data_IF_746859125534
#
_entry.id   IF_746859125534
#
_cell.length_a   1.000
_cell.length_b   1.000
_cell.length_c   1.000
_cell.angle_alpha   90.00
_cell.angle_beta   90.00
_cell.angle_gamma   90.00
#
_symmetry.space_group_name_H-M   'P 1'
#
loop_
_entity.id
_entity.type
_entity.pdbx_description
1 polymer ?
#
# COMPACT_ATOMS: atom_id res chain seq x y z
N UNK A 1 -17.45 4.94 17.72
CA UNK A 1 -16.10 5.26 17.16
C UNK A 1 -15.83 6.30 17.07
N UNK A 2 -14.46 6.59 17.79
CA UNK A 2 -13.66 7.77 17.71
C UNK A 2 -12.67 7.54 16.61
N UNK A 3 -13.24 9.05 15.96
CA UNK A 3 -12.57 9.20 14.38
C UNK A 3 -11.81 10.84 14.93
N UNK A 4 -9.86 10.58 14.97
CA UNK A 4 -9.39 11.94 14.96
C UNK A 4 -9.99 12.98 13.67
N UNK A 5 -9.83 14.22 14.10
CA UNK A 5 -9.95 14.97 12.81
C UNK A 5 -9.60 15.53 11.94
N UNK A 6 -7.97 14.51 12.11
CA UNK A 6 -7.21 14.14 10.66
C UNK A 6 -6.71 12.77 10.61
N UNK A 7 -6.54 12.53 9.30
CA UNK A 7 -5.99 11.28 9.43
C UNK A 7 -4.35 10.69 10.08
N UNK A 8 -4.10 9.50 10.67
CA UNK A 8 -3.17 8.83 11.12
C UNK A 8 -2.11 8.72 9.92
N UNK A 9 -2.56 8.30 9.31
CA UNK A 9 -1.54 7.42 7.82
C UNK A 9 -2.24 8.36 6.93
N UNK A 10 -1.39 8.64 5.88
CA UNK A 10 -1.75 9.33 4.64
C UNK A 10 -0.80 8.63 3.18
N UNK A 11 -1.62 7.69 2.79
CA UNK A 11 -1.02 6.54 1.42
C UNK A 11 -1.84 7.21 0.14
N UNK A 12 -0.89 7.48 -0.52
CA UNK A 12 -1.10 8.07 -1.86
C UNK A 12 -0.42 8.22 -3.13
N UNK A 13 -0.65 8.15 -4.03
CA UNK A 13 0.71 7.49 -5.66
C UNK A 13 0.42 8.89 -6.28
N UNK A 14 2.13 9.05 -6.30
CA UNK A 14 2.47 9.85 -7.29
C UNK A 14 2.28 10.28 -8.74
N UNK A 15 1.63 8.63 -9.50
CA UNK A 15 1.56 8.20 -10.33
C UNK A 15 0.56 6.87 -10.44
N UNK A 16 -0.25 6.46 -10.96
CA UNK A 16 -0.87 5.19 -11.01
C UNK A 16 -0.19 4.29 -11.97
N UNK A 17 1.27 4.47 -12.67
CA UNK A 17 1.87 3.07 -13.61
C UNK A 17 2.67 2.23 -12.64
N UNK A 18 2.18 1.20 -13.09
CA UNK A 18 3.38 -0.36 -12.79
C UNK A 18 3.56 -1.03 -14.06
N UNK A 19 5.19 -1.53 -14.18
CA UNK A 19 5.73 -2.35 -15.10
C UNK A 19 5.20 -3.49 -14.76
N UNK A 20 4.57 -4.32 -13.58
CA UNK A 20 4.84 -5.30 -13.31
C UNK A 20 3.69 -5.84 -13.74
N UNK A 21 2.99 -7.31 -13.85
CA UNK A 21 1.94 -8.21 -14.20
C UNK A 21 1.62 -9.09 -13.16
N UNK A 22 1.80 -8.71 -11.80
CA UNK A 22 1.93 -9.84 -10.97
C UNK A 22 0.33 -10.63 -11.18
N UNK A 23 0.23 -11.54 -10.72
CA UNK A 23 -0.78 -12.47 -11.32
C UNK A 23 -1.68 -12.51 -9.81
N UNK A 24 -1.30 -12.00 -8.91
CA UNK A 24 -1.76 -11.74 -7.57
C UNK A 24 -2.68 -10.32 -7.53
N UNK A 25 -2.02 -9.64 -8.20
CA UNK A 25 -2.35 -8.00 -8.30
C UNK A 25 -3.66 -7.77 -9.22
N UNK A 26 -4.53 -7.19 -9.26
CA UNK A 26 -5.46 -6.50 -10.32
C UNK A 26 -5.17 -5.14 -11.32
N UNK A 27 -3.51 -5.17 -11.21
CA UNK A 27 -3.57 -3.85 -11.69
C UNK A 27 -3.40 -4.07 -13.32
N UNK A 28 -2.79 -5.11 -13.89
CA UNK A 28 -3.34 -5.60 -15.23
C UNK A 28 -4.43 -6.05 -15.89
N UNK A 29 -5.47 -5.70 -15.27
CA UNK A 29 -6.94 -5.83 -15.25
C UNK A 29 -7.82 -4.96 -15.21
N UNK A 30 -7.49 -3.74 -14.32
CA UNK A 30 -8.26 -2.05 -14.41
C UNK A 30 -8.19 -1.16 -15.45
N UNK A 31 -7.23 -1.37 -16.44
CA UNK A 31 -7.38 -0.67 -17.45
C UNK A 31 -7.01 1.16 -17.40
N UNK A 32 -6.49 1.37 -16.56
CA UNK A 32 -6.26 1.99 -15.94
C UNK A 32 -5.55 3.48 -17.30
N UNK A 33 -6.17 4.39 -17.29
CA UNK A 33 -5.40 5.43 -17.85
C UNK A 33 -3.81 6.17 -16.84
N UNK A 34 -2.96 5.86 -17.87
CA UNK A 34 -1.98 6.38 -17.56
C UNK A 34 -2.21 8.02 -16.73
N UNK A 35 -1.92 8.19 -15.66
CA UNK A 35 -2.39 9.70 -14.61
C UNK A 35 -0.69 9.71 -13.93
N UNK A 36 -0.46 11.17 -13.46
CA UNK A 36 0.98 11.36 -12.89
C UNK A 36 -0.49 12.73 -11.75
N UNK A 37 -0.18 12.50 -10.88
CA UNK A 37 0.16 13.44 -9.49
C UNK A 37 0.78 14.62 -9.77
N UNK A 38 -0.13 15.98 -10.01
CA UNK A 38 0.33 17.41 -10.45
C UNK A 38 1.13 17.95 -9.14
N UNK A 39 2.20 18.51 -9.24
CA UNK A 39 3.29 18.90 -7.85
C UNK A 39 2.25 19.89 -7.02
N UNK A 40 1.67 20.92 -7.40
CA UNK A 40 0.47 21.13 -6.77
C UNK A 40 -0.55 20.56 -5.89
N UNK A 41 -0.81 19.10 -5.98
CA UNK A 41 -1.62 18.51 -5.37
C UNK A 41 -0.93 17.60 -4.84
N UNK A 42 0.51 17.27 -4.59
CA UNK A 42 1.77 16.36 -3.84
C UNK A 42 1.91 17.44 -2.93
N UNK A 43 2.59 19.00 -3.27
CA UNK A 43 2.42 19.57 -2.14
C UNK A 43 1.97 19.73 -1.31
N UNK A 44 0.61 19.76 -1.62
CA UNK A 44 -0.52 20.32 -1.07
C UNK A 44 -1.00 19.69 0.03
N UNK A 45 -0.86 18.22 -0.35
CA UNK A 45 -0.56 17.03 0.82
C UNK A 45 -0.06 17.12 1.15
N UNK A 46 1.12 17.33 1.17
CA UNK A 46 2.69 17.19 2.40
C UNK A 46 2.34 18.94 3.03
N UNK A 47 2.27 19.58 2.51
CA UNK A 47 1.84 20.99 3.73
C UNK A 47 1.01 21.17 4.72
N UNK A 48 -0.34 20.23 4.31
CA UNK A 48 -1.47 19.87 4.54
C UNK A 48 -1.38 19.27 6.43
N UNK A 49 0.04 18.13 6.34
CA UNK A 49 0.15 17.34 7.10
C UNK A 49 1.14 18.29 7.64
N UNK A 50 1.63 19.16 8.03
CA UNK A 50 2.84 20.22 8.72
C UNK A 50 1.55 20.53 10.24
N UNK A 51 2.14 20.40 11.26
CA UNK A 51 1.59 20.66 12.85
C UNK A 51 0.58 19.79 12.86
N UNK A 52 0.52 18.51 11.97
CA UNK A 52 -0.60 17.83 12.54
C UNK A 52 -0.21 16.27 13.08
N UNK A 53 -0.91 15.45 13.62
CA UNK A 53 -0.17 14.30 14.28
C UNK A 53 -0.44 13.35 13.39
N UNK A 54 0.55 13.35 12.59
CA UNK A 54 0.60 11.91 11.55
C UNK A 54 1.42 11.17 12.03
N UNK A 55 1.42 9.84 12.07
CA UNK A 55 2.16 9.18 12.10
C UNK A 55 3.36 8.56 11.48
N UNK A 56 2.79 7.81 9.86
CA UNK A 56 3.10 7.78 8.70
C UNK A 56 2.62 8.35 7.52
N UNK A 57 3.60 8.65 6.29
CA UNK A 57 3.15 8.86 5.03
C UNK A 57 3.28 7.23 4.16
N UNK A 58 2.90 6.98 3.20
CA UNK A 58 2.86 5.93 1.90
C UNK A 58 2.59 6.28 1.18
N UNK A 59 4.05 6.77 0.29
CA UNK A 59 3.77 7.57 -0.68
C UNK A 59 3.95 6.64 -1.83
N UNK A 60 3.07 5.35 -2.27
CA UNK A 60 2.71 4.52 -3.12
C UNK A 60 1.48 3.80 -2.74
N UNK A 61 0.54 3.34 -3.74
CA UNK A 61 -1.24 2.75 -3.39
C UNK A 61 -0.75 1.55 -4.72
N UNK A 62 -1.16 2.15 -6.07
CA UNK A 62 -1.54 1.12 -6.48
C UNK A 62 -0.54 1.05 -8.21
N UNK A 63 0.70 1.41 -7.81
CA UNK A 63 1.56 1.80 -8.86
C UNK A 63 3.23 1.21 -8.06
N UNK A 64 4.05 1.11 -9.27
CA UNK A 64 5.66 1.22 -8.77
C UNK A 64 6.13 2.06 -8.70
N UNK A 65 6.47 3.23 -7.78
CA UNK A 65 6.97 4.51 -7.47
C UNK A 65 8.09 4.80 -7.80
N UNK A 66 8.97 3.96 -7.97
CA UNK A 66 10.42 4.13 -8.70
C UNK A 66 10.04 4.51 -10.43
N UNK A 67 9.30 4.04 -10.92
CA UNK A 67 8.85 5.09 -11.99
C UNK A 67 8.21 5.78 -12.01
N UNK A 68 8.12 6.98 -10.59
CA UNK A 68 8.30 8.16 -11.21
C UNK A 68 9.70 8.63 -10.81
N UNK A 69 10.31 9.43 -12.35
CA UNK A 69 11.96 9.84 -12.00
C UNK A 69 11.82 11.21 -10.98
N UNK A 70 10.70 11.68 -10.51
CA UNK A 70 11.18 12.48 -9.47
C UNK A 70 10.84 12.39 -8.29
N UNK A 71 10.28 10.77 -7.87
CA UNK A 71 9.97 10.11 -6.65
C UNK A 71 11.15 10.57 -5.31
N UNK A 72 12.34 10.24 -5.80
CA UNK A 72 13.43 11.10 -4.93
C UNK A 72 13.47 12.57 -4.50
N UNK A 73 13.21 13.48 -5.44
CA UNK A 73 12.73 14.98 -4.75
C UNK A 73 11.68 14.71 -4.27
N UNK A 74 10.47 14.14 -4.31
CA UNK A 74 9.51 14.12 -3.62
C UNK A 74 9.46 13.70 -1.66
N UNK A 75 10.30 12.40 -1.89
CA UNK A 75 10.74 12.14 -0.78
C UNK A 75 11.65 13.14 0.07
N UNK A 76 12.73 13.64 -0.62
CA UNK A 76 13.27 15.31 0.14
C UNK A 76 12.67 15.90 0.38
N UNK A 77 11.14 16.94 -0.41
CA UNK A 77 10.57 17.36 0.31
C UNK A 77 9.54 17.02 1.23
N UNK A 78 9.20 15.98 1.36
CA UNK A 78 8.26 15.06 2.56
C UNK A 78 9.11 15.22 3.69
N UNK A 79 10.67 14.51 3.72
CA UNK A 79 11.63 14.81 4.85
C UNK A 79 12.05 16.07 5.50
N UNK A 80 11.88 17.01 4.29
CA UNK A 80 12.19 18.61 4.56
C UNK A 80 11.12 19.08 5.44
N UNK A 81 9.86 18.59 5.27
CA UNK A 81 8.58 19.58 5.67
C UNK A 81 8.58 18.90 6.95
N UNK A 82 8.57 17.49 7.38
CA UNK A 82 8.13 16.49 7.85
C UNK A 82 9.29 15.66 8.50
N UNK A 83 9.94 16.31 9.54
CA UNK A 83 11.49 15.55 9.49
C UNK A 83 11.50 13.94 10.37
N UNK A 84 10.59 14.11 11.39
CA UNK A 84 10.34 12.84 12.35
C UNK A 84 8.93 12.07 11.45
N UNK A 85 8.30 11.86 10.63
CA UNK A 85 7.20 11.38 10.15
C UNK A 85 8.07 10.21 9.70
N UNK A 86 7.38 9.02 9.77
CA UNK A 86 7.69 7.36 9.00
C UNK A 86 7.63 7.63 8.27
N UNK A 87 8.32 6.58 7.16
CA UNK A 87 8.06 6.72 5.97
C UNK A 87 8.01 5.37 5.27
N UNK A 88 7.21 4.82 4.69
CA UNK A 88 7.25 3.41 4.21
C UNK A 88 6.94 3.20 2.63
N UNK A 89 7.83 2.81 1.86
CA UNK A 89 7.93 2.48 0.91
C UNK A 89 7.80 0.88 0.45
N UNK A 90 6.68 0.52 -0.66
CA UNK A 90 7.02 -1.03 -1.30
C UNK A 90 7.64 -0.54 -2.75
N UNK A 91 8.06 -1.55 -3.17
CA UNK A 91 8.70 -1.90 -4.76
C UNK A 91 8.73 -3.01 -5.34
N UNK A 92 8.41 -3.23 -6.34
CA UNK A 92 8.90 -4.31 -7.29
C UNK A 92 10.50 -4.57 -7.20
N UNK A 93 11.32 -3.19 -6.89
CA UNK A 93 12.97 -3.32 -6.89
C UNK A 93 13.69 -3.20 -8.95
N UNK A 94 12.78 -3.60 -9.57
CA UNK A 94 13.09 -3.36 -10.92
C UNK A 94 13.78 -2.26 -11.45
N UNK A 95 13.24 -0.99 -10.59
CA UNK A 95 13.90 0.31 -11.19
C UNK A 95 14.56 1.18 -10.53
N UNK A 96 15.05 0.67 -9.59
CA UNK A 96 16.09 0.95 -8.17
C UNK A 96 17.44 0.67 -9.29
N UNK A 97 18.41 1.18 -9.05
CA UNK A 97 19.85 1.63 -9.33
C UNK A 97 20.69 1.75 -8.21
N UNK A 98 22.41 1.42 -8.19
CA UNK A 98 23.09 2.30 -7.27
C UNK A 98 23.07 3.33 -6.73
N UNK A 99 22.33 4.42 -8.17
CA UNK A 99 22.56 5.78 -7.59
C UNK A 99 21.33 6.38 -7.11
N UNK A 100 19.80 5.59 -7.47
CA UNK A 100 18.69 5.96 -6.69
C UNK A 100 19.38 4.87 -5.15
N UNK A 101 19.63 3.66 -5.01
CA UNK A 101 19.95 3.17 -3.52
C UNK A 101 20.63 4.61 -2.81
N UNK A 102 21.96 5.34 -3.30
CA UNK A 102 22.36 5.80 -2.93
C UNK A 102 21.99 7.02 -2.40
N UNK A 103 21.06 8.03 -3.01
CA UNK A 103 20.19 8.87 -2.74
C UNK A 103 19.16 8.35 -1.87
N UNK A 104 18.61 7.27 -1.78
CA UNK A 104 17.49 6.78 -0.60
C UNK A 104 18.08 6.64 0.80
N UNK A 105 19.14 6.19 0.42
CA UNK A 105 19.83 5.65 1.77
C UNK A 105 20.31 7.25 3.04
N UNK A 106 20.23 8.55 2.17
CA UNK A 106 20.61 9.74 2.55
C UNK A 106 19.10 10.52 3.27
N UNK A 107 17.89 9.59 2.97
CA UNK A 107 16.62 10.34 3.37
C UNK A 107 15.72 9.49 4.67
N UNK A 108 16.33 9.20 5.55
CA UNK A 108 15.83 8.83 6.58
C UNK A 108 14.68 7.74 6.30
N UNK A 109 14.54 6.91 5.19
CA UNK A 109 13.26 5.76 5.56
C UNK A 109 13.57 5.13 6.35
N UNK A 110 11.89 4.82 6.76
CA UNK A 110 11.74 4.03 8.23
C UNK A 110 11.38 2.62 7.68
N UNK A 111 10.76 2.65 6.38
CA UNK A 111 10.95 1.01 6.30
C UNK A 111 10.35 0.73 4.40
N UNK A 112 11.09 0.24 3.96
CA UNK A 112 10.98 -0.26 2.54
C UNK A 112 11.17 -1.77 2.16
N UNK A 113 10.08 -2.02 2.19
CA UNK A 113 9.43 -3.48 1.58
C UNK A 113 9.63 -4.11 0.13
N UNK A 114 10.44 -4.74 -0.28
CA UNK A 114 10.91 -5.75 -1.19
C UNK A 114 9.76 -6.34 -1.98
N UNK A 115 8.82 -6.02 -3.22
CA UNK A 115 8.18 -7.33 -3.49
C UNK A 115 8.95 -8.18 -4.11
N UNK A 116 9.05 -9.34 -3.90
CA UNK A 116 9.83 -10.45 -4.20
C UNK A 116 9.32 -11.57 -4.51
N UNK A 117 8.29 -12.15 -5.09
CA UNK A 117 6.95 -13.37 -5.04
C UNK A 117 7.57 -14.68 -5.58
N UNK A 118 9.17 -14.91 -5.70
CA UNK A 118 9.46 -16.04 -6.51
C UNK A 118 11.14 -16.01 -6.13
N UNK A 119 11.71 -16.84 -5.59
CA UNK A 119 13.38 -16.87 -5.29
C UNK A 119 13.89 -17.61 -7.01
N UNK A 120 13.17 -18.54 -7.15
CA UNK A 120 14.05 -19.16 -8.55
C UNK A 120 13.12 -18.15 -9.95
N UNK A 121 13.99 -18.29 -10.66
CA UNK A 121 13.76 -17.52 -11.89
C UNK A 121 12.26 -17.72 -12.11
N UNK A 122 11.97 -19.23 -12.88
CA UNK A 122 10.80 -19.42 -13.01
C UNK A 122 9.70 -19.28 -12.41
N UNK A 123 10.07 -19.08 -10.66
CA UNK A 123 8.84 -19.16 -9.84
C UNK A 123 8.55 -17.26 -9.98
N UNK A 124 9.32 -16.78 -10.19
CA UNK A 124 9.20 -15.19 -9.89
C UNK A 124 8.63 -14.74 -11.34
N UNK A 125 9.56 -15.33 -12.33
CA UNK A 125 8.86 -15.02 -13.88
C UNK A 125 6.89 -15.05 -13.74
N UNK A 126 6.90 -16.44 -13.01
CA UNK A 126 5.39 -16.76 -13.30
C UNK A 126 4.67 -15.61 -12.07
N UNK A 127 5.10 -15.61 -10.83
CA UNK A 127 4.28 -14.66 -10.33
C UNK A 127 4.31 -12.91 -10.56
N UNK A 128 5.33 -12.95 -11.39
CA UNK A 128 5.76 -11.44 -11.23
C UNK A 128 5.59 -11.40 -13.02
N UNK A 129 5.39 -11.43 -14.21
CA UNK A 129 5.33 -10.85 -15.38
C UNK A 129 5.58 -9.73 -15.43
N UNK A 130 7.00 -9.50 -16.43
CA UNK A 130 7.20 -7.92 -16.86
C UNK A 130 8.38 -7.42 -15.94
N UNK A 131 8.82 -8.15 -14.78
CA UNK A 131 10.19 -7.72 -14.33
C UNK A 131 10.86 -8.69 -13.85
N UNK A 132 12.34 -8.28 -14.59
CA UNK A 132 13.61 -8.71 -14.73
C UNK A 132 14.07 -9.87 -13.45
N UNK A 133 14.07 -10.94 -12.82
CA UNK A 133 14.51 -11.07 -11.69
C UNK A 133 15.92 -11.47 -11.51
N UNK A 134 17.21 -11.08 -12.54
CA UNK A 134 18.43 -11.36 -11.90
C UNK A 134 18.72 -10.09 -11.28
N UNK A 135 18.07 -8.94 -12.12
CA UNK A 135 18.05 -7.29 -12.09
C UNK A 135 17.83 -6.73 -10.39
N UNK A 136 16.12 -7.44 -9.62
CA UNK A 136 15.93 -7.43 -8.97
C UNK A 136 16.77 -8.24 -7.57
N UNK A 137 17.26 -8.90 -8.08
CA UNK A 137 18.10 -9.50 -7.16
C UNK A 137 19.59 -9.10 -6.89
N UNK A 138 19.96 -8.25 -7.61
CA UNK A 138 21.33 -7.54 -7.91
C UNK A 138 21.19 -6.29 -7.29
N UNK A 139 19.74 -5.70 -7.19
CA UNK A 139 19.09 -4.13 -6.59
C UNK A 139 19.14 -4.96 -5.14
N UNK A 140 18.75 -5.96 -4.94
CA UNK A 140 18.05 -6.00 -3.28
C UNK A 140 19.88 -6.40 -2.82
N UNK A 141 20.68 -6.52 -3.41
CA UNK A 141 22.30 -7.13 -2.39
C UNK A 141 22.35 -5.43 -2.77
N UNK A 142 22.25 -4.46 -3.47
CA UNK A 142 22.84 -3.32 -3.35
C UNK A 142 22.28 -2.25 -2.55
N UNK A 143 21.29 -2.14 -2.47
CA UNK A 143 20.09 -2.40 -0.55
C UNK A 143 20.83 -2.75 0.42
N UNK A 144 21.19 -4.13 0.20
CA UNK A 144 21.67 -4.47 2.09
C UNK A 144 23.23 -3.99 1.95
N UNK A 145 24.27 -3.62 0.97
CA UNK A 145 25.17 -2.60 1.23
C UNK A 145 24.95 -1.37 1.06
N UNK A 146 23.84 -0.49 0.95
CA UNK A 146 23.61 1.05 1.44
C UNK A 146 22.81 1.49 2.01
N UNK A 147 21.79 0.39 2.33
CA UNK A 147 20.66 0.52 3.53
C UNK A 147 20.95 -0.11 4.95
N UNK A 148 21.99 -1.37 4.70
CA UNK A 148 22.18 -2.10 6.03
C UNK A 148 22.91 -1.62 7.40
N UNK A 149 23.51 -0.46 6.91
CA UNK A 149 24.09 0.60 8.46
C UNK A 149 23.06 1.65 8.48
N UNK A 150 21.90 1.75 8.02
CA UNK A 150 20.33 2.91 8.52
C UNK A 150 19.46 2.38 8.95
N UNK A 151 18.96 3.00 9.55
CA UNK A 151 17.72 2.76 10.83
C UNK A 151 16.62 2.48 9.88
N UNK A 152 16.79 2.31 8.33
CA UNK A 152 15.88 1.74 7.46
C UNK A 152 15.76 0.53 7.74
N UNK A 153 14.61 -0.20 8.09
CA UNK A 153 13.86 -1.58 8.22
C UNK A 153 13.76 -1.97 6.99
N UNK A 154 14.00 -2.86 6.46
CA UNK A 154 14.55 -3.70 5.15
C UNK A 154 13.64 -4.68 4.98
N UNK A 155 12.70 -5.18 4.51
CA UNK A 155 12.11 -6.60 4.62
C UNK A 155 11.67 -6.96 2.73
N UNK A 156 11.58 -8.11 2.90
CA UNK A 156 11.27 -9.05 1.44
C UNK A 156 10.43 -9.73 1.88
N UNK A 157 9.06 -8.94 1.12
CA UNK A 157 7.67 -9.62 1.44
C UNK A 157 7.35 -10.91 0.30
N UNK A 158 6.68 -11.60 0.27
CA UNK A 158 6.43 -12.62 -0.40
C UNK A 158 5.08 -13.01 -0.14
N UNK A 159 3.48 -12.77 -1.17
CA UNK A 159 2.23 -13.35 -0.91
C UNK A 159 2.03 -15.02 -0.92
N UNK A 160 1.38 -15.86 -0.36
CA UNK A 160 1.26 -16.85 -0.37
C UNK A 160 -0.07 -17.16 -0.59
N UNK A 161 -0.06 -17.52 -2.42
CA UNK A 161 -1.50 -17.85 -2.90
C UNK A 161 -2.02 -19.04 -2.61
N UNK A 162 -0.89 -20.09 -1.99
CA UNK A 162 -0.79 -21.32 -1.59
C UNK A 162 -0.85 -22.29 -3.06
N UNK A 163 0.18 -21.64 -3.82
CA UNK A 163 0.70 -22.04 -5.15
C UNK A 163 1.98 -22.31 -5.43
N UNK A 164 2.65 -21.11 -4.58
CA UNK A 164 4.31 -21.40 -4.19
C UNK A 164 4.72 -22.52 -3.87
N UNK A 165 5.51 -23.30 -3.73
CA UNK A 165 6.36 -24.07 -3.53
C UNK A 165 6.70 -23.33 -2.21
N UNK A 166 6.88 -24.51 -1.10
CA UNK A 166 7.47 -23.89 0.54
C UNK A 166 9.22 -23.69 0.31
N UNK A 167 9.61 -24.46 -0.98
CA UNK A 167 11.03 -24.33 -1.13
C UNK A 167 11.71 -22.99 -1.34
N UNK A 168 10.34 -22.55 -2.60
CA UNK A 168 10.69 -20.77 -2.31
C UNK A 168 10.39 -19.92 -1.27
N UNK A 169 9.81 -20.16 -0.64
CA UNK A 169 9.47 -19.32 0.84
C UNK A 169 11.14 -19.74 1.60
N UNK A 170 11.50 -20.74 1.66
CA UNK A 170 12.62 -21.17 2.55
C UNK A 170 13.99 -20.51 2.16
N UNK A 171 13.98 -20.57 0.72
CA UNK A 171 15.20 -19.94 -0.12
C UNK A 171 15.53 -18.52 -0.11
N UNK A 172 14.24 -17.59 -0.11
CA UNK A 172 14.07 -16.48 0.22
C UNK A 172 13.89 -15.87 1.22
N UNK A 173 13.76 -17.18 2.33
CA UNK A 173 13.81 -16.46 3.98
C UNK A 173 15.60 -16.22 4.04
N UNK A 174 16.87 -17.29 3.45
CA UNK A 174 17.96 -17.37 3.65
C UNK A 174 18.65 -16.41 2.57
N UNK A 175 18.10 -15.91 1.64
CA UNK A 175 18.27 -14.71 0.91
C UNK A 175 18.25 -13.73 1.60
N UNK A 176 17.34 -13.44 2.21
CA UNK A 176 16.60 -12.11 3.20
C UNK A 176 17.78 -12.22 4.44
N UNK A 177 17.87 -13.03 5.24
CA UNK A 177 19.04 -13.43 6.32
C UNK A 177 20.37 -13.20 5.86
N UNK A 178 20.40 -13.48 4.66
CA UNK A 178 21.92 -13.16 4.49
C UNK A 178 22.45 -11.98 4.18
N UNK A 179 20.99 -11.18 3.60
CA UNK A 179 21.11 -9.93 3.21
C UNK A 179 20.82 -8.92 4.43
N UNK A 180 20.54 -9.25 6.05
CA UNK A 180 20.63 -8.27 7.11
C UNK A 180 18.86 -8.03 6.93
N UNK A 181 18.09 -8.49 5.72
CA UNK A 181 16.45 -8.32 5.60
C UNK A 181 15.68 -9.23 6.62
N UNK A 182 14.47 -8.23 6.96
CA UNK A 182 13.06 -8.87 7.85
C UNK A 182 12.81 -9.81 6.18
N UNK A 183 12.24 -11.34 6.57
CA UNK A 183 11.53 -12.03 5.84
C UNK A 183 9.63 -12.21 5.65
N UNK A 184 9.03 -11.20 5.17
CA UNK A 184 7.33 -11.45 5.66
C UNK A 184 6.77 -12.44 4.36
N UNK A 185 6.52 -13.45 5.01
CA UNK A 185 4.83 -14.06 4.01
C UNK A 185 3.57 -13.88 4.73
N UNK A 186 2.93 -13.11 3.90
CA UNK A 186 1.64 -12.67 3.99
C UNK A 186 0.49 -13.30 3.16
N UNK A 187 -0.65 -13.49 3.91
CA UNK A 187 -1.83 -14.16 3.30
C UNK A 187 -2.21 -13.62 2.33
N UNK A 188 -2.83 -14.33 0.99
CA UNK A 188 -3.19 -13.85 -0.45
C UNK A 188 -4.72 -13.16 -0.25
N UNK A 189 -4.20 -11.52 -0.42
CA UNK A 189 -5.63 -10.97 -0.39
C UNK A 189 -6.18 -10.80 -2.24
N UNK A 190 -7.53 -10.76 -2.28
CA UNK A 190 -8.38 -10.99 -3.70
C UNK A 190 -8.56 -9.74 -3.85
N UNK A 191 -8.42 -8.67 -3.17
CA UNK A 191 -8.64 -7.22 -3.58
C UNK A 191 -10.24 -6.80 -3.19
N UNK A 192 -10.55 -7.37 -2.32
CA UNK A 192 -12.16 -7.43 -2.57
C UNK A 192 -12.81 -7.69 -3.73
N UNK A 193 -12.47 -9.20 -4.41
CA UNK A 193 -12.80 -9.90 -5.47
C UNK A 193 -11.78 -9.40 -6.71
N UNK A 194 -11.84 -8.04 -7.23
CA UNK A 194 -10.51 -7.73 -8.26
C UNK A 194 -10.06 -8.80 -8.45
N UNK A 195 -9.18 -9.19 -7.88
CA UNK A 195 -7.92 -10.20 -8.31
C UNK A 195 -8.99 -12.01 -8.66
N UNK A 196 -9.80 -11.48 -10.03
CA UNK A 196 -10.77 -12.60 -10.61
C UNK A 196 -10.37 -13.99 -10.48
N UNK A 197 -8.55 -14.09 -10.86
CA UNK A 197 -8.19 -15.48 -10.94
C UNK A 197 -7.83 -16.77 -9.70
N UNK A 198 -8.29 -15.63 -8.34
CA UNK A 198 -7.73 -16.36 -7.03
C UNK A 198 -9.10 -16.07 -6.26
N UNK A 199 -10.04 -15.39 -6.69
CA UNK A 199 -11.15 -14.74 -6.01
C UNK A 199 -12.07 -15.96 -5.33
N UNK A 200 -12.22 -15.89 -4.14
CA UNK A 200 -12.90 -16.55 -3.25
C UNK A 200 -14.70 -16.16 -3.55
N UNK A 201 -15.48 -16.88 -3.14
CA UNK A 201 -16.60 -16.67 -3.27
C UNK A 201 -17.30 -15.56 -1.93
N UNK A 202 -16.23 -15.26 -0.95
CA UNK A 202 -16.54 -14.67 0.23
C UNK A 202 -17.19 -13.04 -0.02
N UNK A 203 -18.44 -13.35 1.19
CA UNK A 203 -19.16 -12.49 1.02
C UNK A 203 -19.80 -12.50 2.10
N UNK A 204 -19.47 -11.30 3.33
CA UNK A 204 -20.18 -11.13 4.46
C UNK A 204 -21.26 -10.28 4.73
N UNK A 205 -23.02 -10.48 4.30
CA UNK A 205 -23.84 -9.51 4.45
C UNK A 205 -23.85 -8.44 6.33
N UNK A 206 -22.99 -9.75 6.86
CA UNK A 206 -23.16 -8.83 8.85
C UNK A 206 -21.81 -8.31 8.60
N UNK A 207 -20.97 -7.74 7.56
CA UNK A 207 -19.29 -6.88 8.07
C UNK A 207 -20.04 -5.91 8.97
N UNK A 208 -18.81 -5.50 10.10
CA UNK A 208 -19.37 -4.81 10.77
C UNK A 208 -18.16 -3.99 11.56
N UNK A 209 -16.82 -4.17 10.96
CA UNK A 209 -16.13 -3.71 11.28
C UNK A 209 -14.35 -4.02 9.83
N UNK A 210 -13.52 -3.70 10.50
CA UNK A 210 -12.18 -3.72 9.84
C UNK A 210 -11.14 -3.81 10.25
N UNK A 211 -10.29 -5.64 9.98
CA UNK A 211 -9.22 -5.66 11.30
C UNK A 211 -7.99 -5.27 11.27
N UNK A 212 -8.07 -3.94 9.79
CA UNK A 212 -7.16 -3.53 9.80
C UNK A 212 -7.47 -1.67 10.25
N UNK A 213 -8.40 -1.33 10.92
CA UNK A 213 -9.12 -0.05 11.47
C UNK A 213 -8.76 0.99 9.84
N UNK A 214 -8.20 0.56 8.79
CA UNK A 214 -8.17 1.54 7.81
C UNK A 214 -9.07 2.85 7.60
N UNK A 215 -10.29 2.63 7.31
CA UNK A 215 -11.44 3.83 7.40
C UNK A 215 -10.97 4.83 8.86
N UNK A 216 -10.85 4.42 10.04
CA UNK A 216 -10.28 4.95 11.00
C UNK A 216 -8.94 5.84 11.21
N UNK A 217 -8.35 5.19 10.17
CA UNK A 217 -6.55 5.78 10.48
C UNK A 217 -6.30 6.20 9.52
N UNK A 218 -6.51 5.58 8.16
CA UNK A 218 -5.78 6.28 6.91
C UNK A 218 -6.49 6.61 5.99
N UNK A 219 -5.98 7.68 5.49
CA UNK A 219 -6.36 7.85 3.97
C UNK A 219 -5.76 7.57 2.81
N UNK A 220 -6.88 7.64 1.87
CA UNK A 220 -5.98 6.93 0.28
C UNK A 220 -6.26 7.99 -0.82
N UNK A 221 -5.24 8.32 -1.32
CA UNK A 221 -5.53 9.30 -2.25
C UNK A 221 -4.82 9.32 -3.71
N UNK A 222 -5.70 8.80 -4.50
CA UNK A 222 -5.24 8.28 -6.26
C UNK A 222 -4.41 10.02 -6.68
N UNK A 223 -3.46 9.13 -7.87
CA UNK A 223 -2.77 10.08 -8.87
C UNK A 223 -3.51 11.38 -9.24
N UNK A 224 -4.67 11.51 -9.61
CA UNK A 224 -5.87 12.57 -10.09
C UNK A 224 -6.28 13.76 -8.86
N UNK A 225 -5.83 13.37 -7.60
CA UNK A 225 -6.09 13.83 -6.22
C UNK A 225 -7.39 13.07 -5.90
N UNK A 226 -8.06 12.23 -5.97
CA UNK A 226 -9.39 11.87 -5.55
C UNK A 226 -8.63 10.85 -4.62
N UNK A 227 -9.67 11.12 -3.77
CA UNK A 227 -9.96 10.14 -1.85
C UNK A 227 -10.55 8.96 -2.29
N UNK A 228 -10.25 7.93 -2.11
CA UNK A 228 -11.06 6.55 -2.15
C UNK A 228 -11.12 6.22 -0.58
N UNK A 229 -12.23 5.20 -0.33
CA UNK A 229 -12.43 5.11 0.92
C UNK A 229 -11.66 3.59 1.76
N UNK A 230 -11.37 2.91 0.86
CA UNK A 230 -10.14 1.61 1.47
C UNK A 230 -8.99 1.46 -0.03
N UNK A 231 -7.57 1.11 0.23
CA UNK A 231 -6.81 0.87 -0.62
C UNK A 231 -7.50 -0.78 -1.03
N UNK A 232 -8.54 -1.03 -1.05
CA UNK A 232 -9.30 -2.56 -1.54
C UNK A 232 -10.10 -2.51 -2.46
N UNK A 233 -10.55 -0.96 -2.68
CA UNK A 233 -10.63 -0.12 -3.94
C UNK A 233 -10.67 0.02 -5.20
N UNK A 234 -10.15 -0.85 -6.10
CA UNK A 234 -9.60 -1.04 -6.69
C UNK A 234 -10.31 -0.60 -8.32
N UNK A 235 -11.52 -1.01 -7.80
CA UNK A 235 -12.49 0.03 -9.38
C UNK A 235 -12.60 1.56 -9.07
N UNK A 236 -12.05 2.19 -8.10
CA UNK A 236 -12.62 3.39 -7.50
C UNK A 236 -13.62 3.44 -7.38
N UNK A 237 -14.76 2.90 -7.06
CA UNK A 237 -16.69 2.92 -6.49
C UNK A 237 -16.40 3.99 -5.67
N UNK A 238 -15.73 3.91 -4.38
CA UNK A 238 -16.14 4.59 -3.33
C UNK A 238 -15.20 6.10 -3.26
N UNK A 239 -15.57 7.00 -3.85
CA UNK A 239 -14.73 8.16 -4.16
C UNK A 239 -15.05 9.18 -2.77
N UNK A 240 -14.07 9.48 -1.75
CA UNK A 240 -14.90 10.29 -0.53
C UNK A 240 -14.54 12.02 -0.85
N UNK A 241 -14.09 12.53 -1.62
CA UNK A 241 -13.22 14.01 -1.80
C UNK A 241 -12.42 13.55 -2.98
N UNK A 242 -11.87 15.07 -3.34
CA UNK A 242 -10.46 15.19 -3.96
C UNK A 242 -9.66 16.16 -3.51
N UNK A 243 -8.51 16.40 -3.31
CA UNK A 243 -7.38 17.04 -2.62
C UNK A 243 -7.47 18.42 -3.82
N UNK A 244 -7.60 18.63 -4.86
CA UNK A 244 -7.45 19.48 -5.74
C UNK A 244 -8.50 20.38 -5.24
N UNK A 245 -9.62 20.30 -4.83
CA UNK A 245 -10.94 20.94 -4.07
C UNK A 245 -10.90 20.99 -2.85
N UNK A 246 -10.61 20.33 -2.56
CA UNK A 246 -11.01 20.07 -1.12
C UNK A 246 -10.02 19.71 0.03
N UNK A 247 -9.96 20.07 1.71
CA UNK A 247 -8.41 20.09 2.39
C UNK A 247 -8.45 18.29 2.82
N UNK A 248 -7.49 18.03 3.28
CA UNK A 248 -8.05 16.63 3.59
C UNK A 248 -8.33 16.55 5.07
N UNK A 249 -8.26 17.64 5.73
CA UNK A 249 -9.13 17.36 6.71
C UNK A 249 -11.02 17.56 6.77
N UNK A 250 -10.92 18.34 5.47
CA UNK A 250 -12.41 18.51 5.16
C UNK A 250 -13.09 17.54 4.77
N UNK A 251 -11.94 16.62 4.02
CA UNK A 251 -12.51 15.28 3.12
C UNK A 251 -13.08 13.88 4.63
N UNK A 252 -11.70 14.35 5.26
CA UNK A 252 -11.85 13.32 6.14
C UNK A 252 -12.76 13.12 7.15
N UNK A 253 -13.20 14.48 7.89
CA UNK A 253 -14.42 14.53 8.45
C UNK A 253 -16.04 14.57 7.86
N UNK A 254 -16.32 14.57 6.54
CA UNK A 254 -16.84 15.12 5.38
C UNK A 254 -18.08 13.67 6.19
N UNK A 255 -19.49 14.39 5.87
CA UNK A 255 -20.70 13.36 6.19
C UNK A 255 -20.60 12.22 5.32
N UNK A 256 -20.31 12.68 4.42
CA UNK A 256 -20.10 11.29 3.31
C UNK A 256 -19.02 9.91 4.05
N UNK A 257 -18.17 10.85 4.27
CA UNK A 257 -16.49 9.69 4.67
C UNK A 257 -17.22 9.15 6.12
N UNK A 258 -18.37 9.34 6.92
CA UNK A 258 -18.83 9.71 8.27
C UNK A 258 -19.59 8.81 8.27
N UNK A 259 -20.90 8.68 7.07
CA UNK A 259 -21.82 7.70 6.65
C UNK A 259 -21.41 6.29 6.71
N UNK A 260 -19.96 6.25 5.81
CA UNK A 260 -19.67 5.35 5.26
C UNK A 260 -18.86 4.25 6.53
N UNK A 261 -18.26 5.11 7.58
CA UNK A 261 -17.45 4.55 8.76
C UNK A 261 -18.90 4.25 9.65
N UNK A 262 -19.77 5.08 9.76
CA UNK A 262 -21.28 4.38 10.32
C UNK A 262 -21.74 3.35 9.96
N UNK A 263 -22.11 2.95 8.41
CA UNK A 263 -22.68 1.89 8.22
C UNK A 263 -21.75 0.96 8.27
N UNK A 264 -20.03 0.54 7.94
CA UNK A 264 -19.24 -0.30 8.34
C UNK A 264 -19.38 -0.72 9.89
N UNK A 265 -19.36 0.39 11.22
CA UNK A 265 -19.12 0.06 12.22
C UNK A 265 -20.41 0.33 13.28
N UNK A 266 -21.65 -0.47 12.30
CA UNK A 266 -23.26 -0.28 13.08
C UNK A 266 -23.12 -1.81 12.62
N UNK A 267 -24.13 -2.37 13.81
CA UNK A 267 -24.51 -3.73 13.86
C UNK A 267 -26.10 -3.68 13.37
N UNK A 268 -26.84 -1.98 12.90
CA UNK A 268 -27.86 -1.62 12.51
C UNK A 268 -27.80 -1.29 11.27
N UNK A 269 -26.93 -1.08 10.61
CA UNK A 269 -26.63 -0.39 9.01
C UNK A 269 -25.80 -1.18 7.86
N UNK A 270 -26.73 -0.97 6.68
CA UNK A 270 -25.66 -2.47 5.88
C UNK A 270 -24.24 -1.48 5.77
N UNK A 271 -23.47 -2.47 5.82
CA UNK A 271 -21.74 -2.09 5.38
C UNK A 271 -21.82 -1.88 3.93
N UNK A 272 -20.90 -0.38 3.54
CA UNK A 272 -20.57 -0.96 2.53
C UNK A 272 -20.20 -1.63 1.38
N UNK A 273 -20.38 -2.21 0.17
CA UNK A 273 -20.13 -3.33 -0.56
C UNK A 273 -18.63 -3.65 -0.43
N UNK A 274 -17.81 -2.81 -1.09
CA UNK A 274 -15.86 -2.97 -0.79
C UNK A 274 -16.23 -3.86 0.91
N UNK A 275 -16.99 -3.58 1.65
CA UNK A 275 -16.50 -4.40 2.65
C UNK A 275 -16.78 -5.59 3.02
N UNK A 276 -18.28 -5.55 2.63
CA UNK A 276 -18.79 -6.61 2.44
C UNK A 276 -18.15 -8.11 1.71
N UNK A 277 -17.04 -7.79 0.52
CA UNK A 277 -16.79 -8.70 0.09
C UNK A 277 -14.92 -8.34 0.17
N UNK A 278 -14.91 -7.94 1.36
CA UNK A 278 -13.50 -7.94 1.88
C UNK A 278 -12.89 -9.46 2.84
N UNK A 279 -12.18 -9.67 2.83
CA UNK A 279 -11.64 -10.55 3.82
C UNK A 279 -11.47 -10.30 5.22
N UNK A 280 -10.51 -8.87 5.17
CA UNK A 280 -10.36 -8.32 6.25
C UNK A 280 -11.48 -7.67 7.04
N UNK A 281 -12.81 -8.11 6.36
CA UNK A 281 -13.92 -7.40 7.37
C UNK A 281 -13.99 -8.50 8.80
N UNK A 282 -14.46 -7.62 9.91
CA UNK A 282 -15.06 -8.21 10.78
C UNK A 282 -16.71 -8.46 10.89
N UNK A 283 -17.23 -9.36 11.14
CA UNK A 283 -18.75 -9.57 11.47
C UNK A 283 -18.83 -9.63 12.81
N UNK A 284 -19.91 -8.67 12.79
CA UNK A 284 -20.87 -8.90 14.35
C UNK A 284 -21.50 -10.19 14.39
N UNK A 285 -20.91 -11.30 15.01
CA UNK A 285 -22.35 -12.32 15.20
C UNK A 285 -21.73 -13.62 14.54
N UNK A 286 -21.43 -14.53 15.17
CA UNK A 286 -21.98 -16.13 15.21
C UNK A 286 -20.84 -16.56 16.51
N UNK A 287 -19.75 -16.00 16.91
CA UNK A 287 -18.76 -16.26 17.67
C UNK A 287 -18.55 -15.63 18.76
N UNK A 288 -19.89 -15.12 19.26
CA UNK A 288 -19.79 -14.31 20.65
C UNK A 288 -18.64 -13.54 20.86
N UNK A 289 -17.99 -12.40 19.76
CA UNK A 289 -17.11 -11.78 20.06
C UNK A 289 -18.22 -10.12 20.03
N UNK A 290 -18.61 -9.77 21.26
CA UNK A 290 -18.73 -8.36 21.58
C UNK A 290 -18.47 -7.23 21.04
N UNK A 291 -18.56 -6.74 20.20
CA UNK A 291 -18.64 -5.46 19.48
C UNK A 291 -18.42 -4.25 21.04
N UNK A 292 -17.74 -4.16 21.30
CA UNK A 292 -17.52 -3.07 22.23
C UNK A 292 -17.06 -1.62 21.84
#
# INVERSE_FOLDING_TARGET
>A
MRVTRFPKIIEFQTHNRCNANCIICPYSSMGYKSEKMEDEIFKKIIDECVDKRITRLIPYLNNEPFLDKTFIQKLSYIRKKLPQVEIEISTNVSFLNENLIIELSKLNITELRLSMFGFTYRMHHIMMPGVDHKKVFENAELIAKYLGNTECKVSIVMIDNKKIPESEFVEMKKFAQKNGFDFCRWGFLDRAKNVKKFSNNYYDDTASGCEQRRPLERMHILADGKVIFCCQDWAHENIMGNIGTDTIESIWVSERYNNYRKCLYSATLDAPEICKRCVLSESCGINGKICN
#
